data_IF_989838699845
#
_entry.id   IF_989838699845
#
_cell.length_a   1.000
_cell.length_b   1.000
_cell.length_c   1.000
_cell.angle_alpha   90.00
_cell.angle_beta   90.00
_cell.angle_gamma   90.00
#
_symmetry.space_group_name_H-M   'P 1'
#
loop_
_entity.id
_entity.type
_entity.pdbx_description
1 polymer ?
#
# COMPACT_ATOMS: atom_id res chain seq x y z
N UNK A 1 -8.51 9.62 4.85
CA UNK A 1 -9.16 9.52 3.54
C UNK A 1 -8.57 9.10 2.59
N UNK A 2 -8.81 7.87 2.10
CA UNK A 2 -8.31 7.43 0.63
C UNK A 2 -9.04 7.19 -0.19
N UNK A 3 -8.40 7.04 -1.25
CA UNK A 3 -9.02 7.24 -2.59
C UNK A 3 -9.15 5.72 -2.85
N UNK A 4 -9.80 4.90 -3.16
CA UNK A 4 -9.96 3.39 -4.05
C UNK A 4 -9.61 3.48 -5.20
N UNK A 5 -9.45 2.27 -5.55
CA UNK A 5 -9.79 2.05 -6.92
C UNK A 5 -10.21 2.28 -8.02
N UNK A 6 -11.38 2.59 -7.40
CA UNK A 6 -12.93 3.46 -8.24
C UNK A 6 -12.76 4.88 -8.03
N UNK A 7 -11.68 5.84 -7.70
CA UNK A 7 -11.86 7.00 -7.46
C UNK A 7 -12.58 7.67 -6.82
N UNK A 8 -12.98 7.04 -5.59
CA UNK A 8 -13.97 7.52 -4.31
C UNK A 8 -13.21 7.56 -3.02
N UNK A 9 -13.70 8.54 -2.55
CA UNK A 9 -12.96 8.76 -1.36
C UNK A 9 -13.56 7.93 -0.01
N UNK A 10 -12.97 7.28 0.56
CA UNK A 10 -13.22 6.23 1.52
C UNK A 10 -12.76 6.46 3.05
N UNK A 11 -13.36 6.30 4.08
CA UNK A 11 -12.93 6.68 5.04
C UNK A 11 -12.52 5.13 5.80
N UNK A 12 -11.09 5.76 6.35
CA UNK A 12 -10.42 4.54 7.06
C UNK A 12 -9.99 4.49 8.39
N UNK A 13 -10.51 3.90 9.03
CA UNK A 13 -9.82 3.81 10.59
C UNK A 13 -8.37 3.14 10.71
N UNK A 14 -7.49 4.02 11.47
CA UNK A 14 -6.38 3.35 12.00
C UNK A 14 -6.45 2.23 12.61
N UNK A 15 -5.71 1.61 12.72
CA UNK A 15 -5.43 0.22 13.51
C UNK A 15 -6.30 -1.05 13.40
N UNK A 16 -6.89 -0.98 12.25
CA UNK A 16 -8.12 -1.80 11.78
C UNK A 16 -7.60 -3.29 10.80
N UNK A 17 -6.29 -2.51 10.55
CA UNK A 17 -6.18 -3.71 9.32
C UNK A 17 -5.93 -5.44 10.16
N UNK A 18 -6.16 -6.34 9.31
CA UNK A 18 -6.72 -7.60 10.06
C UNK A 18 -5.52 -8.72 8.94
N UNK A 19 -4.28 -9.38 9.58
CA UNK A 19 -3.53 -10.22 9.13
C UNK A 19 -4.57 -11.38 8.83
N UNK A 20 -4.83 -12.13 6.95
CA UNK A 20 -5.30 -13.55 7.12
C UNK A 20 -4.86 -14.35 6.45
N UNK A 21 -4.77 -15.65 6.52
CA UNK A 21 -4.22 -16.65 5.63
C UNK A 21 -5.63 -16.87 4.81
N UNK A 22 -5.18 -16.81 3.57
CA UNK A 22 -6.32 -17.41 2.91
C UNK A 22 -5.83 -17.86 1.09
N UNK A 23 -6.23 -19.61 1.14
CA UNK A 23 -5.62 -20.32 0.57
C UNK A 23 -4.46 -20.56 0.34
N UNK A 24 -3.55 -20.24 1.63
CA UNK A 24 -2.43 -20.59 1.65
C UNK A 24 -1.31 -19.33 1.36
N UNK A 25 -2.41 -18.41 1.11
CA UNK A 25 -1.38 -17.20 0.59
C UNK A 25 -1.98 -15.94 1.73
N UNK A 26 -0.87 -15.09 2.64
CA UNK A 26 -0.71 -14.60 3.65
C UNK A 26 -0.90 -13.13 3.02
N UNK A 27 -2.31 -12.31 3.26
CA UNK A 27 -2.97 -11.07 3.02
C UNK A 27 -3.29 -10.52 4.05
N UNK A 28 -3.01 -8.81 4.24
CA UNK A 28 -3.82 -7.97 4.98
C UNK A 28 -5.13 -7.47 4.38
N UNK A 29 -5.86 -7.38 4.86
CA UNK A 29 -7.29 -7.37 5.48
C UNK A 29 -7.62 -5.80 5.21
N UNK A 30 -7.92 -4.49 4.83
CA UNK A 30 -8.16 -3.21 4.79
C UNK A 30 -9.02 -3.09 4.90
N UNK A 31 -9.65 -2.14 6.21
CA UNK A 31 -10.87 -1.64 6.17
C UNK A 31 -12.10 -2.96 6.04
N UNK A 32 -11.91 -4.00 6.83
CA UNK A 32 -12.78 -5.14 6.93
C UNK A 32 -14.32 -4.85 7.41
N UNK A 33 -14.71 -4.01 8.90
CA UNK A 33 -15.60 -3.41 8.92
C UNK A 33 -15.96 -2.49 8.05
N UNK A 34 -15.60 -2.05 6.68
CA UNK A 34 -15.94 -1.00 5.61
C UNK A 34 -17.02 -1.45 4.96
N UNK A 35 -17.69 -0.63 4.49
CA UNK A 35 -18.41 -1.44 2.98
C UNK A 35 -17.67 -1.07 1.52
N UNK A 36 -16.18 -0.89 1.60
CA UNK A 36 -15.43 -1.21 0.68
C UNK A 36 -14.30 -1.88 1.44
N UNK A 37 -13.80 -2.79 1.05
CA UNK A 37 -12.91 -3.85 1.86
C UNK A 37 -11.60 -4.47 0.45
N UNK A 38 -10.74 -4.25 1.17
CA UNK A 38 -9.50 -3.78 0.51
C UNK A 38 -8.61 -5.29 0.88
N UNK A 39 -7.80 -5.54 -0.05
CA UNK A 39 -6.50 -6.86 0.46
C UNK A 39 -5.44 -6.47 -0.17
N UNK A 40 -4.11 -6.65 0.65
CA UNK A 40 -2.68 -6.69 0.17
C UNK A 40 -2.21 -7.96 0.32
N UNK A 41 -1.78 -8.76 -0.43
CA UNK A 41 -1.14 -9.55 -0.48
C UNK A 41 0.52 -9.55 -0.24
N UNK A 42 0.66 -10.39 0.59
CA UNK A 42 1.92 -9.84 1.70
C UNK A 42 3.15 -10.61 0.58
N UNK A 43 3.19 -11.50 -0.42
CA UNK A 43 3.88 -11.93 -0.94
C UNK A 43 4.63 -11.26 -1.78
N UNK A 44 6.54 -11.33 -1.88
CA UNK A 44 7.21 -10.31 -2.34
C UNK A 44 6.78 -9.68 -3.90
N UNK A 45 6.75 -10.55 -4.42
CA UNK A 45 6.22 -10.47 -6.12
C UNK A 45 4.33 -9.42 -6.50
N UNK A 46 3.68 -9.39 -5.03
CA UNK A 46 2.84 -9.14 -5.28
C UNK A 46 2.79 -7.44 -4.22
N UNK A 47 3.31 -7.51 -3.26
CA UNK A 47 3.58 -6.37 -2.87
C UNK A 47 4.36 -4.98 -3.74
N UNK A 48 5.38 -6.09 -4.73
CA UNK A 48 5.76 -5.26 -5.34
C UNK A 48 4.98 -4.68 -6.85
N UNK A 49 3.80 -5.20 -7.30
CA UNK A 49 3.14 -4.82 -8.15
C UNK A 49 2.02 -3.84 -7.42
N UNK A 50 2.06 -3.80 -6.20
CA UNK A 50 0.52 -3.29 -5.43
C UNK A 50 0.70 -1.63 -5.35
N UNK A 51 -0.31 -0.51 -5.74
CA UNK A 51 -0.16 0.33 -5.88
C UNK A 51 0.42 1.15 -4.96
N UNK A 52 0.65 2.62 -4.75
CA UNK A 52 1.32 3.39 -3.99
C UNK A 52 0.09 3.61 -2.85
N UNK A 53 -0.96 4.00 -3.23
CA UNK A 53 -2.28 4.30 -2.57
C UNK A 53 -2.75 2.77 -1.57
N UNK A 54 -2.77 1.73 -2.52
CA UNK A 54 -3.06 0.43 -1.07
C UNK A 54 -1.93 0.18 -0.40
N UNK A 55 -0.48 0.72 -0.54
CA UNK A 55 0.60 0.56 0.38
C UNK A 55 0.66 1.57 1.37
N UNK A 56 0.23 3.10 0.88
CA UNK A 56 -0.25 3.73 2.43
C UNK A 56 -1.18 3.19 3.05
N UNK A 57 -2.74 3.25 2.44
CA UNK A 57 -3.51 2.47 3.36
C UNK A 57 -3.00 1.65 4.47
N UNK A 58 -2.65 0.70 4.27
CA UNK A 58 -2.10 -0.56 4.88
C UNK A 58 -1.28 -0.16 5.62
N UNK A 59 -0.04 0.73 5.48
CA UNK A 59 1.08 1.23 6.31
C UNK A 59 -0.11 2.18 7.85
N UNK A 60 -1.22 2.78 6.91
CA UNK A 60 -2.01 3.74 7.64
C UNK A 60 -2.87 2.45 9.18
N UNK A 61 -3.33 1.54 8.02
CA UNK A 61 -4.46 0.71 9.02
C UNK A 61 -3.70 -0.34 9.94
N UNK A 62 -2.16 -0.36 9.59
CA UNK A 62 -1.58 -1.59 10.38
C UNK A 62 -1.14 -1.01 11.70
N UNK A 63 -1.84 -1.88 12.85
CA UNK A 63 -1.51 -1.66 14.02
C UNK A 63 -0.08 -2.56 14.35
N UNK A 64 0.64 -1.49 15.21
CA UNK A 64 1.84 -1.10 15.67
C UNK A 64 1.89 -2.41 17.39
N UNK A 65 0.84 -2.68 17.96
CA UNK A 65 1.07 -3.41 19.07
C UNK A 65 1.69 -4.81 18.91
N UNK A 66 1.50 -5.37 17.75
CA UNK A 66 1.91 -6.54 17.25
C UNK A 66 3.09 -6.41 16.60
N UNK A 67 4.23 -7.25 17.15
CA UNK A 67 5.69 -7.14 16.64
C UNK A 67 5.95 -7.53 14.99
N UNK A 68 5.21 -8.50 14.83
CA UNK A 68 5.07 -9.30 13.56
C UNK A 68 4.25 -7.88 12.34
N UNK A 69 3.44 -7.27 13.06
CA UNK A 69 2.73 -6.56 12.06
C UNK A 69 4.00 -5.18 12.20
N UNK A 70 4.34 -4.43 13.07
CA UNK A 70 5.17 -3.42 13.03
C UNK A 70 6.36 -3.65 12.03
N UNK A 71 7.01 -4.79 12.09
CA UNK A 71 7.98 -5.08 10.79
C UNK A 71 7.40 -5.30 9.80
N UNK A 72 6.34 -5.81 9.52
CA UNK A 72 5.67 -5.86 8.39
C UNK A 72 5.64 -4.59 7.62
N UNK A 73 4.91 -3.43 8.84
CA UNK A 73 5.11 -2.20 8.44
C UNK A 73 6.09 -1.13 8.00
N UNK A 74 7.01 -1.74 8.38
CA UNK A 74 8.62 -1.18 8.30
C UNK A 74 8.98 -1.54 6.54
N UNK A 75 8.92 -2.91 6.42
CA UNK A 75 8.76 -3.06 4.72
C UNK A 75 8.10 -2.81 3.57
N UNK A 76 6.60 -1.97 4.28
CA UNK A 76 5.90 -1.72 3.61
C UNK A 76 6.12 -0.28 3.39
N UNK A 77 7.09 0.45 4.26
CA UNK A 77 7.32 1.65 4.24
C UNK A 77 8.57 1.98 3.11
N UNK A 78 9.33 1.15 3.30
CA UNK A 78 9.73 0.80 2.86
C UNK A 78 9.95 0.72 0.15
N UNK A 79 9.40 -0.40 0.27
CA UNK A 79 8.75 -0.40 -0.75
C UNK A 79 7.92 0.78 -1.59
N UNK A 80 7.54 1.34 -0.29
CA UNK A 80 6.48 2.66 -0.90
C UNK A 80 7.56 3.91 -0.79
N UNK A 81 8.88 4.04 -0.30
CA UNK A 81 10.16 5.14 -1.00
C UNK A 81 10.46 4.53 -2.01
N UNK A 82 10.53 3.62 -2.03
CA UNK A 82 11.59 2.65 -3.26
C UNK A 82 10.80 3.35 -4.66
N UNK A 83 9.11 3.17 -4.79
CA UNK A 83 7.82 3.10 -5.77
C UNK A 83 8.00 4.85 -5.94
N UNK A 84 8.14 5.73 -4.99
CA UNK A 84 8.07 7.28 -5.28
C UNK A 84 9.03 7.56 -5.88
N UNK A 85 9.99 7.21 -5.31
CA UNK A 85 11.38 7.57 -5.75
C UNK A 85 11.58 7.48 -7.38
N UNK A 86 11.01 6.29 -7.77
CA UNK A 86 10.86 5.62 -8.93
C UNK A 86 10.01 6.79 -9.53
N UNK A 87 8.84 6.54 -9.21
CA UNK A 87 8.09 7.56 -10.15
C UNK A 87 8.39 9.18 -10.03
N UNK A 88 9.03 9.77 -9.23
CA UNK A 88 9.92 10.85 -8.98
C UNK A 88 10.72 11.00 -10.26
N UNK A 89 11.45 9.76 -10.27
CA UNK A 89 12.70 9.42 -11.15
C UNK A 89 12.24 9.76 -12.76
N UNK A 90 11.39 8.78 -13.19
CA UNK A 90 10.29 8.73 -14.11
C UNK A 90 10.01 9.89 -14.62
N UNK A 91 9.31 10.71 -13.48
CA UNK A 91 8.71 11.86 -13.93
C UNK A 91 9.76 12.94 -14.51
N UNK A 92 10.59 12.88 -13.57
CA UNK A 92 12.10 14.21 -13.77
C UNK A 92 12.79 13.89 -15.70
N UNK A 93 12.86 12.32 -15.84
CA UNK A 93 13.63 12.01 -17.05
C UNK A 93 12.75 12.38 -18.25
N UNK A 94 11.32 11.91 -17.88
CA UNK A 94 10.05 12.64 -19.24
C UNK A 94 10.07 14.14 -19.47
N UNK A 95 10.70 14.44 -18.09
CA UNK A 95 10.22 16.16 -18.43
C UNK A 95 11.75 16.86 -19.19
N UNK A 96 12.98 16.71 -18.64
CA UNK A 96 14.05 16.56 -19.46
C UNK A 96 14.02 16.37 -20.80
N UNK A 97 13.74 15.09 -21.04
CA UNK A 97 13.21 14.61 -22.64
C UNK A 97 12.53 15.62 -23.28
N UNK A 98 11.44 16.25 -22.79
CA UNK A 98 10.51 17.35 -23.55
C UNK A 98 11.20 18.88 -23.17
N UNK A 99 11.97 18.82 -22.81
CA UNK A 99 13.03 20.02 -22.99
C UNK A 99 13.68 20.41 -23.98
N UNK A 100 14.31 19.08 -24.35
CA UNK A 100 15.09 18.95 -25.41
C UNK A 100 14.57 18.71 -26.55
N UNK A 101 13.66 18.43 -27.13
CA UNK A 101 12.76 18.59 -27.98
C UNK A 101 11.97 20.08 -28.51
#
# INVERSE_FOLDING_TARGET
MYLNQRGQDVEMQRGTAVKEVTFGMTQLTLNPDGKEIAYLLLEEHSLQKSSIQNLRAAIYQINEEDEELRNLKERLIQILEEKEESLLSNFLKMNLFYQKA
#
